data_IF_690578254749
#
_entry.id   IF_690578254749
#
_cell.length_a   1.000
_cell.length_b   1.000
_cell.length_c   1.000
_cell.angle_alpha   90.00
_cell.angle_beta   90.00
_cell.angle_gamma   90.00
#
_symmetry.space_group_name_H-M   'P 1'
#
loop_
_entity.id
_entity.type
_entity.pdbx_description
1 polymer ?
#
# COMPACT_ATOMS: atom_id res chain seq x y z
N UNK A 1 22.71 -15.39 10.50
CA UNK A 1 22.19 -15.75 9.17
C UNK A 1 23.12 -14.36 8.22
N UNK A 2 23.02 -15.22 6.86
CA UNK A 2 23.56 -14.02 5.72
C UNK A 2 22.28 -13.73 5.29
N UNK A 3 22.18 -12.03 4.70
CA UNK A 3 21.90 -11.54 3.94
C UNK A 3 21.10 -12.45 2.86
N UNK A 4 21.96 -13.26 2.08
CA UNK A 4 21.39 -14.07 0.89
C UNK A 4 20.13 -14.91 1.17
N UNK A 5 20.06 -15.43 2.00
CA UNK A 5 19.07 -16.41 2.57
C UNK A 5 17.86 -15.77 2.81
N UNK A 6 17.68 -14.35 2.72
CA UNK A 6 16.27 -13.77 2.63
C UNK A 6 15.99 -13.54 1.23
N UNK A 7 17.15 -12.89 0.78
CA UNK A 7 17.12 -12.54 -0.89
C UNK A 7 16.32 -13.51 -1.65
N UNK A 8 16.73 -14.80 -1.77
CA UNK A 8 16.31 -16.08 -2.47
C UNK A 8 15.14 -16.63 -2.29
N UNK A 9 14.48 -16.09 -0.76
CA UNK A 9 13.29 -16.86 -0.51
C UNK A 9 12.08 -16.18 -0.89
N UNK A 10 12.52 -14.22 -0.38
CA UNK A 10 11.09 -13.75 -0.90
C UNK A 10 10.80 -13.75 -2.25
N UNK A 11 12.08 -13.55 -3.28
CA UNK A 11 11.39 -13.56 -4.74
C UNK A 11 10.16 -14.88 -4.82
N UNK A 12 10.91 -15.93 -4.57
CA UNK A 12 10.50 -17.52 -4.51
C UNK A 12 8.96 -17.29 -3.98
N UNK A 13 9.12 -17.13 -2.94
CA UNK A 13 7.74 -16.93 -1.94
C UNK A 13 6.70 -16.10 -3.04
N UNK A 14 6.90 -14.98 -3.78
CA UNK A 14 6.42 -13.79 -4.24
C UNK A 14 6.07 -14.74 -5.49
N UNK A 15 6.70 -15.57 -6.15
CA UNK A 15 6.45 -16.06 -7.43
C UNK A 15 5.27 -17.43 -6.98
N UNK A 16 5.19 -17.86 -5.57
CA UNK A 16 4.56 -19.12 -5.78
C UNK A 16 3.38 -17.98 -5.30
N UNK A 17 2.96 -16.88 -4.48
CA UNK A 17 1.66 -16.55 -4.39
C UNK A 17 0.88 -15.78 -5.39
N UNK A 18 1.77 -15.38 -6.50
CA UNK A 18 1.11 -15.25 -8.02
C UNK A 18 0.54 -16.40 -8.58
N UNK A 19 0.77 -17.72 -7.81
CA UNK A 19 -0.15 -18.73 -8.68
C UNK A 19 -1.03 -19.20 -6.85
N UNK A 20 -0.73 -18.79 -5.79
CA UNK A 20 -2.18 -19.18 -4.93
C UNK A 20 -2.22 -17.88 -3.90
N UNK A 21 -2.89 -17.47 -4.41
CA UNK A 21 -3.43 -16.34 -3.46
C UNK A 21 -3.29 -16.13 -2.26
N UNK A 22 -3.61 -17.09 -1.54
CA UNK A 22 -4.02 -17.41 -0.40
C UNK A 22 -2.39 -16.91 0.65
N UNK A 23 -1.44 -16.91 -0.21
CA UNK A 23 0.00 -16.48 0.75
C UNK A 23 0.02 -15.17 0.55
N UNK A 24 -0.60 -14.17 -0.32
CA UNK A 24 -0.38 -12.98 -0.21
C UNK A 24 0.04 -12.13 0.82
N UNK A 25 -1.25 -12.68 1.77
CA UNK A 25 -1.06 -11.69 3.29
C UNK A 25 0.28 -12.25 4.29
N UNK A 26 0.63 -13.51 4.02
CA UNK A 26 2.14 -13.52 4.52
C UNK A 26 3.53 -13.23 3.77
N UNK A 27 3.66 -13.44 2.97
CA UNK A 27 4.28 -12.43 1.61
C UNK A 27 4.85 -10.54 2.36
N UNK A 28 3.46 -10.16 2.14
CA UNK A 28 3.33 -8.73 2.32
C UNK A 28 3.62 -8.57 3.96
N UNK A 29 3.68 -9.59 4.49
CA UNK A 29 3.64 -9.35 6.41
C UNK A 29 5.29 -9.69 6.42
N UNK A 30 5.61 -10.11 6.06
CA UNK A 30 7.15 -10.91 5.30
C UNK A 30 7.96 -10.01 5.11
N UNK A 31 7.57 -8.81 3.75
CA UNK A 31 7.79 -7.85 3.10
C UNK A 31 7.90 -6.47 4.11
N UNK A 32 6.98 -6.48 4.93
CA UNK A 32 6.71 -5.52 6.07
C UNK A 32 7.73 -5.25 7.16
N UNK A 33 8.47 -6.62 7.79
CA UNK A 33 9.10 -6.88 8.63
C UNK A 33 10.80 -6.48 7.53
N UNK A 34 10.67 -7.04 7.23
CA UNK A 34 12.29 -6.32 6.49
C UNK A 34 12.62 -5.41 5.80
N UNK A 35 11.39 -4.44 5.24
CA UNK A 35 11.45 -2.89 5.11
C UNK A 35 11.31 -2.00 6.23
N UNK A 36 10.69 -2.54 7.46
CA UNK A 36 10.12 -2.17 8.88
C UNK A 36 9.41 -0.79 8.32
N UNK A 37 8.25 -1.27 7.32
CA UNK A 37 6.94 -0.60 7.45
C UNK A 37 6.08 -1.36 7.85
N UNK A 38 5.10 -0.65 8.57
CA UNK A 38 3.45 -1.10 9.01
C UNK A 38 3.15 -2.32 8.77
N UNK A 39 3.04 -2.47 7.17
CA UNK A 39 2.78 -3.55 6.18
C UNK A 39 2.44 -3.52 4.53
N UNK A 40 2.18 -3.97 4.53
CA UNK A 40 1.55 -4.27 3.01
C UNK A 40 0.46 -4.80 2.58
N UNK A 41 -0.10 -3.79 1.26
CA UNK A 41 -1.43 -3.86 0.39
C UNK A 41 -1.34 -4.43 -1.20
N UNK A 42 -1.81 -5.25 -1.44
CA UNK A 42 -2.13 -5.41 -2.65
C UNK A 42 -3.23 -5.46 -3.23
N UNK A 43 -3.41 -4.31 -4.16
CA UNK A 43 -5.11 -3.80 -4.52
C UNK A 43 -4.79 -4.02 -6.29
N UNK A 44 -6.11 -4.50 -6.77
CA UNK A 44 -6.51 -4.73 -8.13
C UNK A 44 -7.92 -4.33 -8.51
N UNK A 45 -7.74 -3.18 -9.10
CA UNK A 45 -9.24 -2.53 -9.69
C UNK A 45 -8.70 -2.49 -11.43
N UNK A 46 -10.78 -3.35 -11.72
CA UNK A 46 -11.02 -3.56 -12.93
C UNK A 46 -12.70 -3.15 -12.89
N UNK A 47 -12.89 -2.51 -14.51
CA UNK A 47 -14.14 -2.35 -14.42
C UNK A 47 -15.14 -1.92 -13.22
N UNK A 48 -14.63 -0.99 -12.26
CA UNK A 48 -15.21 -0.40 -11.04
C UNK A 48 -15.57 -1.58 -9.74
N UNK A 49 -14.79 -2.79 -10.30
CA UNK A 49 -14.47 -3.08 -9.16
C UNK A 49 -13.14 -3.44 -8.58
N UNK A 50 -12.73 -3.46 -7.05
CA UNK A 50 -11.64 -3.42 -6.23
C UNK A 50 -11.56 -5.01 -5.59
N UNK A 51 -10.27 -5.46 -5.67
CA UNK A 51 -10.33 -6.84 -5.27
C UNK A 51 -8.72 -6.21 -4.49
N UNK A 52 -8.84 -6.53 -2.96
CA UNK A 52 -7.45 -6.57 -2.26
C UNK A 52 -7.35 -7.69 -1.36
N UNK A 53 -6.26 -7.57 -0.88
CA UNK A 53 -5.60 -8.41 -0.14
C UNK A 53 -4.38 -7.51 0.68
N UNK A 54 -4.26 -7.92 1.96
CA UNK A 54 -3.20 -7.33 2.99
C UNK A 54 -2.38 -8.34 4.06
N UNK A 55 -1.21 -7.53 4.25
CA UNK A 55 -0.63 -8.01 5.38
C UNK A 55 -1.85 -7.88 6.76
N UNK A 56 -1.73 -8.76 7.96
CA UNK A 56 -2.18 -8.27 9.14
C UNK A 56 -2.52 -7.21 9.80
N UNK A 57 -1.13 -6.44 9.79
CA UNK A 57 -1.12 -5.23 10.22
C UNK A 57 -1.86 -4.27 9.52
N UNK A 58 -2.30 -4.26 8.14
CA UNK A 58 -3.09 -3.20 7.26
C UNK A 58 -4.10 -3.53 7.38
N UNK A 59 -5.10 -4.64 7.64
CA UNK A 59 -6.32 -5.45 7.09
C UNK A 59 -7.21 -4.72 7.92
N UNK A 60 -7.49 -3.93 9.00
CA UNK A 60 -7.87 -2.84 9.60
C UNK A 60 -8.41 -1.64 8.65
N UNK A 61 -6.64 -0.65 8.07
CA UNK A 61 -7.03 0.05 7.15
C UNK A 61 -7.53 0.05 5.86
N UNK A 62 -7.54 -1.13 4.91
CA UNK A 62 -7.90 -1.83 4.10
C UNK A 62 -9.57 -1.34 4.15
N UNK A 63 -9.95 -2.38 5.16
CA UNK A 63 -11.67 -2.32 5.61
C UNK A 63 -12.17 -0.94 5.62
N UNK A 64 -11.25 -0.21 6.21
CA UNK A 64 -11.87 1.23 6.28
C UNK A 64 -11.67 1.79 5.47
N UNK A 65 -10.91 1.57 4.46
CA UNK A 65 -10.42 2.31 3.10
C UNK A 65 -12.28 1.76 2.03
N UNK A 66 -11.99 0.23 1.89
CA UNK A 66 -13.45 0.08 1.29
C UNK A 66 -14.78 0.85 2.02
N UNK A 67 -14.90 0.35 2.97
CA UNK A 67 -16.07 0.94 3.46
C UNK A 67 -16.71 2.49 3.30
N UNK A 68 -15.49 3.14 3.67
CA UNK A 68 -15.51 4.62 3.42
C UNK A 68 -15.33 5.50 1.79
N UNK A 69 -15.75 4.21 0.84
CA UNK A 69 -15.89 4.61 -0.50
C UNK A 69 -14.58 4.97 -0.84
N UNK A 70 -13.12 5.16 0.14
CA UNK A 70 -12.01 5.50 -0.68
C UNK A 70 -11.32 5.53 -1.99
N UNK A 71 -11.92 3.99 -2.61
CA UNK A 71 -11.27 3.73 -3.64
C UNK A 71 -11.49 4.83 -4.73
N UNK A 72 -12.97 5.44 -4.90
CA UNK A 72 -13.56 6.53 -5.75
C UNK A 72 -13.29 8.07 -5.65
N UNK A 73 -13.03 8.01 -4.36
CA UNK A 73 -12.68 9.69 -4.06
C UNK A 73 -11.15 9.98 -3.53
N UNK A 74 -10.19 9.29 -3.37
CA UNK A 74 -9.12 8.88 -2.84
C UNK A 74 -8.03 10.09 -4.00
N UNK A 75 -7.63 11.09 -3.41
CA UNK A 75 -6.90 12.24 -4.61
C UNK A 75 -5.49 11.65 -4.37
N UNK A 76 -4.77 10.42 -4.57
CA UNK A 76 -3.73 9.96 -4.57
C UNK A 76 -3.50 9.12 -5.72
N UNK A 77 -5.14 7.83 -6.15
CA UNK A 77 -5.35 7.50 -7.13
C UNK A 77 -5.69 8.32 -8.53
N UNK A 78 -6.11 9.81 -8.31
CA UNK A 78 -6.46 10.43 -9.40
C UNK A 78 -4.96 11.19 -9.62
N UNK A 79 -4.25 11.42 -8.85
CA UNK A 79 -2.42 11.85 -9.16
C UNK A 79 -1.66 10.64 -9.68
N UNK A 80 -1.76 9.52 -9.31
CA UNK A 80 -0.50 8.37 -9.78
C UNK A 80 -1.52 7.62 -11.22
N UNK A 81 -3.09 7.47 -11.48
CA UNK A 81 -3.18 6.55 -12.84
C UNK A 81 -2.13 7.15 -13.78
N UNK A 82 -2.25 8.87 -14.51
CA UNK A 82 -1.61 9.03 -15.68
C UNK A 82 -0.21 9.40 -15.36
N UNK A 83 0.42 8.17 -14.01
CA UNK A 83 2.29 8.77 -14.15
C UNK A 83 2.21 7.57 -15.27
N UNK A 84 1.41 6.57 -15.03
CA UNK A 84 1.85 5.15 -16.20
C UNK A 84 3.05 4.56 -15.53
N UNK A 85 4.10 4.95 -14.28
CA UNK A 85 4.81 4.13 -13.83
C UNK A 85 5.24 3.25 -13.44
N UNK A 86 6.17 2.29 -13.85
CA UNK A 86 6.07 0.83 -13.41
C UNK A 86 7.06 0.53 -12.43
N UNK A 87 6.49 1.50 -11.26
CA UNK A 87 7.50 1.16 -9.83
C UNK A 87 6.97 1.73 -8.82
N UNK A 88 7.85 2.46 -7.69
CA UNK A 88 7.41 2.62 -6.57
C UNK A 88 7.36 4.19 -6.78
N UNK A 89 6.06 4.88 -5.81
CA UNK A 89 6.17 6.42 -6.24
C UNK A 89 5.50 6.43 -4.62
N UNK A 90 6.40 7.33 -3.84
CA UNK A 90 6.22 8.55 -2.62
C UNK A 90 5.09 9.80 -2.85
N UNK A 91 4.45 9.70 -0.99
CA UNK A 91 3.44 10.41 -1.55
C UNK A 91 3.78 11.89 -1.82
N UNK A 92 5.23 12.05 -1.59
CA UNK A 92 6.00 13.43 -1.83
C UNK A 92 6.44 13.87 -2.87
N UNK A 93 6.35 12.32 -4.18
CA UNK A 93 6.40 12.71 -5.17
C UNK A 93 5.56 13.46 -5.94
N UNK A 94 4.32 13.37 -5.27
CA UNK A 94 3.12 13.72 -6.38
C UNK A 94 2.18 14.56 -4.89
N UNK A 95 2.56 15.06 -3.56
CA UNK A 95 1.86 16.27 -2.64
C UNK A 95 3.00 16.57 -2.84
N UNK A 96 2.74 18.19 -1.99
CA UNK A 96 3.30 19.14 -1.32
C UNK A 96 2.97 18.61 0.55
N UNK A 97 3.89 18.93 1.16
CA UNK A 97 3.50 18.56 2.42
C UNK A 97 1.99 19.53 2.97
N UNK A 98 2.10 20.52 2.63
CA UNK A 98 0.51 21.58 2.78
C UNK A 98 -0.35 21.02 2.05
N UNK A 99 -0.43 19.78 1.51
CA UNK A 99 -1.57 19.81 0.31
C UNK A 99 -1.94 18.28 1.51
N UNK A 100 -1.40 17.24 1.68
CA UNK A 100 -1.36 16.24 2.72
C UNK A 100 -1.52 16.72 3.98
N UNK A 101 -1.37 17.70 4.41
CA UNK A 101 -2.23 18.19 6.01
C UNK A 101 -3.71 18.65 6.12
N UNK A 102 -3.70 18.79 4.57
CA UNK A 102 -5.33 19.35 4.10
C UNK A 102 -6.09 18.41 3.33
N UNK A 103 -5.75 16.98 2.85
CA UNK A 103 -5.96 15.90 1.86
C UNK A 103 -7.05 15.52 2.67
N UNK A 104 -8.25 15.49 2.79
CA UNK A 104 -8.83 14.29 2.89
C UNK A 104 -8.70 13.32 3.37
N UNK A 105 -7.88 12.23 2.59
CA UNK A 105 -7.39 10.68 2.27
C UNK A 105 -6.63 10.98 3.55
N UNK A 106 -6.20 11.53 4.02
CA UNK A 106 -4.57 11.50 5.08
C UNK A 106 -5.13 11.75 6.42
N UNK A 107 -6.16 13.39 6.30
CA UNK A 107 -6.52 13.61 7.62
C UNK A 107 -7.76 12.68 8.32
N UNK A 108 -8.47 12.16 7.10
CA UNK A 108 -9.50 11.22 7.52
C UNK A 108 -9.88 10.19 7.55
N UNK A 109 -8.89 9.42 6.76
CA UNK A 109 -8.46 7.80 7.11
C UNK A 109 -7.36 7.62 7.08
N UNK A 110 -6.14 8.24 6.91
CA UNK A 110 -4.78 7.61 7.23
C UNK A 110 -4.23 8.35 8.55
N UNK A 111 -4.57 9.80 8.97
CA UNK A 111 -4.15 10.08 10.80
C UNK A 111 -4.78 9.45 11.58
N UNK A 112 -6.13 9.32 11.66
CA UNK A 112 -6.58 9.17 12.79
C UNK A 112 -6.85 7.35 12.91
N UNK A 113 -6.11 6.49 12.20
CA UNK A 113 -6.06 5.13 12.53
C UNK A 113 -4.54 4.96 12.48
N UNK A 114 -4.20 6.15 12.72
CA UNK A 114 -2.35 5.87 13.13
C UNK A 114 -2.10 5.40 14.30
N UNK A 115 -2.99 6.46 14.99
CA UNK A 115 -2.91 6.91 16.71
C UNK A 115 -3.25 5.47 17.24
N UNK A 116 -3.91 4.69 16.71
CA UNK A 116 -4.26 3.51 16.76
C UNK A 116 -4.13 2.38 16.89
N UNK A 117 -2.34 2.26 16.22
CA UNK A 117 -2.07 0.81 16.25
C UNK A 117 -0.20 1.58 16.30
N UNK A 118 0.23 0.19 17.40
CA UNK A 118 1.85 0.45 17.47
C UNK A 118 2.54 -0.01 16.06
N UNK A 119 3.18 0.80 15.36
CA UNK A 119 3.99 0.58 14.31
C UNK A 119 3.18 1.86 13.22
N UNK A 120 2.57 2.54 13.09
CA UNK A 120 1.94 3.48 12.01
C UNK A 120 3.21 4.12 11.32
N UNK A 121 2.98 3.61 9.84
CA UNK A 121 3.40 4.67 9.32
C UNK A 121 3.33 6.21 8.78
N UNK A 122 2.56 6.97 9.21
CA UNK A 122 1.86 8.49 9.15
C UNK A 122 2.17 9.50 10.39
N UNK A 123 3.19 8.78 11.37
CA UNK A 123 2.91 9.89 12.56
C UNK A 123 3.87 10.97 12.34
N UNK A 124 3.99 11.86 12.71
CA UNK A 124 4.43 13.48 12.54
C UNK A 124 5.98 13.53 12.55
N UNK A 125 6.32 13.06 13.48
CA UNK A 125 8.58 13.00 13.55
C UNK A 125 8.71 12.15 13.07
N UNK A 126 8.55 11.49 12.01
CA UNK A 126 9.26 10.16 11.55
C UNK A 126 8.95 10.14 9.82
N UNK A 127 10.02 10.61 9.15
CA UNK A 127 10.13 10.80 7.90
C UNK A 127 9.46 9.29 6.79
N UNK A 128 8.76 8.59 6.96
CA UNK A 128 8.13 7.63 6.77
C UNK A 128 6.69 7.97 5.65
N UNK A 129 6.66 7.08 4.65
CA UNK A 129 5.93 7.79 3.65
C UNK A 129 5.04 6.85 2.89
N UNK A 130 4.12 6.39 2.18
CA UNK A 130 3.26 5.02 1.77
C UNK A 130 4.27 5.27 0.52
N UNK A 131 4.70 3.76 0.05
CA UNK A 131 5.12 3.48 -1.24
C UNK A 131 4.16 3.10 -1.89
N UNK A 132 3.64 3.76 -3.26
CA UNK A 132 2.01 2.94 -4.04
C UNK A 132 3.54 2.01 -5.10
N UNK A 133 3.32 0.99 -5.36
CA UNK A 133 3.59 0.00 -6.94
C UNK A 133 2.42 0.79 -7.39
N UNK A 134 2.87 1.41 -8.89
CA UNK A 134 1.55 1.41 -9.71
C UNK A 134 1.68 0.48 -10.66
N UNK A 135 1.19 -0.64 -10.49
CA UNK A 135 1.12 -1.73 -11.78
C UNK A 135 -0.36 -0.92 -12.96
N UNK A 136 0.28 -0.88 -13.89
CA UNK A 136 0.01 -0.83 -15.08
C UNK A 136 -1.52 -1.52 -14.99
N UNK A 137 -2.42 -0.95 -14.51
CA UNK A 137 -3.94 -1.44 -15.18
C UNK A 137 -3.82 -1.66 -16.58
N UNK A 138 -3.74 -3.52 -16.97
CA UNK A 138 -4.18 -3.61 -18.39
C UNK A 138 -5.15 -3.22 -19.17
N UNK A 139 -5.28 -2.06 -20.28
CA UNK A 139 -6.18 -1.92 -20.71
C UNK A 139 -6.73 -3.24 -21.61
N UNK A 140 -7.57 -3.23 -21.21
CA UNK A 140 -8.85 -3.69 -21.82
C UNK A 140 -8.91 -3.10 -23.27
N UNK A 141 -8.47 -3.75 -24.37
CA UNK A 141 -8.59 -3.92 -25.88
C UNK A 141 -9.73 -4.69 -25.99
#
# INVERSE_FOLDING_TARGET
MSRLGIEDGIIDRIYEAAIISELWPEVLDNLSHAISSAGGILFTASAGEIRWTSSPGTAEFMRAFVDGGWDKRNSRATRLAPMKYPGFVHDLDIFTREEVDRDPFYTELCRPKCELSEGCPFGPDRGDWSYQAAALAGGSE
#
